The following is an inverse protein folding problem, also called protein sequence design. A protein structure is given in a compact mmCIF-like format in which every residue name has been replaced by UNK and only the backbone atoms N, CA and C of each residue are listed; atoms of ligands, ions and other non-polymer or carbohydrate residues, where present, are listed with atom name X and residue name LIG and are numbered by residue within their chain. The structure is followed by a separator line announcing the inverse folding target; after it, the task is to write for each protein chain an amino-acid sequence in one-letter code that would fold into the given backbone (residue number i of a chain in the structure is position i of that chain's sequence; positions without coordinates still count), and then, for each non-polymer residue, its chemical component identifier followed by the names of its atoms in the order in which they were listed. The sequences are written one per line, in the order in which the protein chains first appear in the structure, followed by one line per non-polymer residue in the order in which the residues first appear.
data_IF_956012109603
#
_entry.id   IF_956012109603
#
_cell.length_a   1.000
_cell.length_b   1.000
_cell.length_c   1.000
_cell.angle_alpha   90.00
_cell.angle_beta   90.00
_cell.angle_gamma   90.00
#
_symmetry.space_group_name_H-M   'P 1'
#
loop_
_entity.id
_entity.type
_entity.pdbx_description
1 polymer ?
#
# COMPACT_ATOMS: atom_id res chain seq x y z
N UNK A 1 51.47 -56.91 -19.22
CA UNK A 1 51.09 -55.57 -18.62
C UNK A 1 50.62 -54.83 -19.89
N UNK A 2 48.92 -54.64 -19.38
CA UNK A 2 48.16 -53.73 -20.17
C UNK A 2 47.26 -52.49 -19.66
N UNK A 3 48.26 -51.50 -19.29
CA UNK A 3 46.85 -50.19 -18.70
C UNK A 3 45.73 -49.95 -19.54
N UNK A 4 44.57 -49.76 -18.97
CA UNK A 4 43.74 -49.78 -19.76
C UNK A 4 43.21 -48.29 -19.70
N UNK A 5 43.45 -47.45 -20.63
CA UNK A 5 43.04 -46.12 -20.83
C UNK A 5 41.63 -45.89 -20.35
N UNK A 6 40.97 -44.79 -19.13
CA UNK A 6 39.85 -44.63 -18.43
C UNK A 6 39.59 -43.61 -19.59
N UNK A 7 39.00 -43.62 -20.61
CA UNK A 7 37.60 -42.79 -21.36
C UNK A 7 36.78 -42.02 -20.86
N UNK A 8 37.54 -40.48 -20.47
CA UNK A 8 36.77 -39.65 -20.02
C UNK A 8 35.21 -39.63 -21.25
N UNK A 9 34.13 -39.51 -19.80
CA UNK A 9 32.89 -39.28 -20.17
C UNK A 9 32.83 -37.66 -21.01
N UNK A 10 31.90 -37.67 -22.37
CA UNK A 10 31.61 -36.48 -22.68
C UNK A 10 31.27 -35.58 -21.98
N UNK A 11 31.52 -34.24 -21.92
CA UNK A 11 30.85 -32.90 -21.74
C UNK A 11 30.15 -32.99 -22.54
N UNK A 12 28.97 -32.72 -21.57
CA UNK A 12 28.01 -32.35 -21.79
C UNK A 12 27.42 -31.05 -22.31
N UNK A 13 27.66 -30.41 -23.41
CA UNK A 13 27.01 -28.72 -24.21
C UNK A 13 26.10 -28.28 -23.45
N UNK A 14 25.89 -27.29 -22.25
CA UNK A 14 24.34 -26.88 -22.23
C UNK A 14 23.67 -26.41 -23.49
N UNK A 15 24.16 -26.39 -24.87
CA UNK A 15 24.07 -25.91 -26.10
C UNK A 15 23.15 -27.22 -26.96
N UNK A 16 23.09 -28.19 -26.50
CA UNK A 16 22.73 -29.38 -27.00
C UNK A 16 21.26 -29.40 -27.22
N UNK A 17 20.30 -29.05 -28.76
CA UNK A 17 19.16 -28.44 -28.08
C UNK A 17 18.36 -30.00 -28.58
N UNK A 18 18.52 -31.30 -27.96
CA UNK A 18 18.24 -32.10 -28.02
C UNK A 18 16.37 -32.25 -27.31
N UNK A 19 16.14 -30.77 -27.21
CA UNK A 19 14.54 -30.97 -26.71
C UNK A 19 13.72 -31.21 -27.66
N UNK A 20 12.93 -32.33 -26.98
CA UNK A 20 11.77 -33.10 -27.98
C UNK A 20 10.49 -32.05 -27.33
N UNK A 21 9.77 -31.86 -28.74
CA UNK A 21 8.48 -31.16 -28.64
C UNK A 21 7.11 -31.56 -27.40
N UNK A 22 7.83 -32.13 -26.02
CA UNK A 22 6.84 -32.01 -25.24
C UNK A 22 5.60 -30.16 -25.29
N UNK A 23 4.20 -30.58 -25.35
CA UNK A 23 3.55 -29.79 -26.01
C UNK A 23 3.37 -28.00 -24.95
N UNK A 24 4.35 -27.76 -24.45
CA UNK A 24 4.61 -26.56 -24.09
C UNK A 24 5.30 -25.86 -25.32
N UNK A 25 5.15 -24.72 -25.27
CA UNK A 25 6.11 -24.05 -25.81
C UNK A 25 7.46 -23.51 -25.68
N UNK A 26 8.61 -23.78 -26.87
CA UNK A 26 9.95 -23.15 -26.52
C UNK A 26 9.81 -22.11 -25.48
N UNK A 27 10.69 -22.14 -24.90
CA UNK A 27 11.02 -20.62 -23.76
C UNK A 27 11.84 -20.06 -24.77
N UNK A 28 11.38 -18.98 -25.61
CA UNK A 28 12.16 -18.25 -26.25
C UNK A 28 12.20 -16.98 -25.01
N UNK A 29 13.53 -17.33 -24.57
CA UNK A 29 14.07 -16.19 -23.71
C UNK A 29 14.26 -14.99 -24.25
N UNK A 30 13.06 -14.88 -25.22
CA UNK A 30 13.29 -12.74 -25.58
C UNK A 30 12.27 -11.63 -24.25
N UNK A 31 12.09 -12.80 -23.42
CA UNK A 31 11.56 -11.45 -22.78
C UNK A 31 11.68 -11.56 -21.25
N UNK A 32 13.15 -11.81 -21.20
CA UNK A 32 14.44 -11.28 -19.84
C UNK A 32 14.34 -10.34 -19.86
N UNK A 33 13.98 -8.79 -20.84
CA UNK A 33 14.79 -7.20 -20.90
C UNK A 33 13.21 -7.15 -20.24
N UNK A 34 11.86 -7.50 -20.07
CA UNK A 34 11.09 -6.46 -19.21
C UNK A 34 11.22 -6.28 -17.87
N UNK A 35 11.55 -4.95 -17.21
CA UNK A 35 12.08 -4.39 -16.51
C UNK A 35 10.43 -4.46 -15.27
N UNK A 36 10.64 -4.91 -14.19
CA UNK A 36 9.24 -5.15 -13.55
C UNK A 36 9.02 -3.78 -13.08
N UNK A 37 8.21 -3.56 -14.19
CA UNK A 37 7.13 -2.33 -13.72
C UNK A 37 6.22 -2.30 -12.93
N UNK A 38 6.29 -1.22 -11.74
CA UNK A 38 5.40 -1.66 -10.93
C UNK A 38 4.03 -1.31 -11.56
N UNK A 39 2.88 -2.16 -11.21
CA UNK A 39 1.67 -1.62 -12.03
C UNK A 39 1.03 -0.64 -11.04
N UNK A 40 0.68 0.42 -11.87
CA UNK A 40 0.50 1.45 -11.84
C UNK A 40 -0.81 1.56 -10.35
N UNK A 41 -0.74 2.25 -9.72
CA UNK A 41 -1.35 2.37 -8.19
C UNK A 41 -3.06 3.04 -8.82
N UNK A 42 -3.59 2.25 -8.68
CA UNK A 42 -4.86 2.67 -9.14
C UNK A 42 -5.54 3.32 -7.85
N UNK A 43 -4.94 4.88 -7.54
CA UNK A 43 -5.29 5.75 -6.42
C UNK A 43 -7.43 6.06 -6.44
N UNK A 44 -7.63 5.75 -5.81
CA UNK A 44 -9.13 6.30 -5.60
C UNK A 44 -8.94 7.54 -6.00
N UNK A 45 -9.86 8.08 -6.59
CA UNK A 45 -10.57 9.35 -6.85
C UNK A 45 -10.54 10.52 -5.02
N UNK A 46 -9.80 11.38 -5.44
CA UNK A 46 -9.30 12.21 -4.32
C UNK A 46 -11.08 12.26 -3.84
N UNK A 47 -11.84 12.63 -3.66
CA UNK A 47 -12.96 12.66 -3.16
C UNK A 47 -13.91 11.66 -2.21
N UNK A 48 -13.63 10.20 -3.05
CA UNK A 48 -13.59 8.87 -3.06
C UNK A 48 -12.64 8.57 -1.45
N UNK A 49 -11.36 8.93 -1.37
CA UNK A 49 -10.50 8.88 -0.57
C UNK A 49 -10.92 10.13 1.19
N UNK A 50 -11.28 10.88 0.54
CA UNK A 50 -12.28 11.20 1.32
C UNK A 50 -13.55 11.44 2.31
N UNK A 51 -14.34 10.28 1.42
CA UNK A 51 -15.47 9.92 1.87
C UNK A 51 -15.08 8.46 2.69
N UNK A 52 -14.07 7.99 2.25
CA UNK A 52 -13.80 6.86 3.01
C UNK A 52 -13.04 7.06 4.21
N UNK A 53 -12.14 8.13 4.85
CA UNK A 53 -11.58 8.47 5.87
C UNK A 53 -12.82 9.23 6.76
N UNK A 54 -13.65 9.49 5.96
CA UNK A 54 -14.48 10.13 7.31
C UNK A 54 -15.73 9.29 7.37
N UNK A 55 -15.92 8.04 6.97
CA UNK A 55 -16.63 6.77 7.26
C UNK A 55 -16.17 6.44 8.34
N UNK A 56 -14.64 6.32 8.67
CA UNK A 56 -14.04 5.52 9.24
C UNK A 56 -14.24 6.61 10.63
N UNK A 57 -14.08 7.32 10.78
CA UNK A 57 -14.36 8.48 11.64
C UNK A 57 -15.65 8.75 12.29
N UNK A 58 -16.64 8.52 10.78
CA UNK A 58 -18.28 8.36 11.63
C UNK A 58 -18.25 7.67 12.51
N UNK A 59 -17.76 5.92 11.87
CA UNK A 59 -17.93 4.83 13.04
C UNK A 59 -17.71 4.83 14.64
N UNK A 60 -16.53 5.34 14.73
CA UNK A 60 -16.19 5.75 16.39
C UNK A 60 -16.43 6.88 16.85
N UNK A 61 -16.78 8.06 16.28
CA UNK A 61 -16.72 9.22 16.81
C UNK A 61 -17.34 10.46 15.71
N UNK A 62 -18.72 10.39 15.38
CA UNK A 62 -20.16 11.05 14.60
C UNK A 62 -19.44 12.13 15.13
N UNK A 63 -19.46 12.62 16.20
CA UNK A 63 -19.68 13.88 16.79
C UNK A 63 -18.55 15.01 15.80
N UNK A 64 -17.46 14.36 15.81
CA UNK A 64 -16.14 14.89 15.05
C UNK A 64 -16.23 14.49 13.64
N UNK A 65 -16.70 13.89 12.93
CA UNK A 65 -16.88 13.66 12.24
C UNK A 65 -17.51 15.12 11.02
N UNK A 66 -18.69 15.16 12.07
CA UNK A 66 -19.49 16.48 12.04
C UNK A 66 -19.08 17.46 12.05
N UNK A 67 -18.37 17.68 12.90
CA UNK A 67 -17.06 18.85 12.86
C UNK A 67 -16.38 19.28 11.77
N UNK A 68 -15.71 18.04 11.74
CA UNK A 68 -14.98 18.36 10.34
C UNK A 68 -15.72 18.79 9.07
N UNK A 69 -16.82 17.67 8.61
CA UNK A 69 -17.30 18.53 7.49
C UNK A 69 -18.00 19.84 7.77
N UNK A 70 -18.08 20.48 9.00
CA UNK A 70 -18.31 21.81 9.44
C UNK A 70 -17.25 22.76 8.70
N UNK A 71 -15.91 22.31 9.27
CA UNK A 71 -15.00 23.16 9.18
C UNK A 71 -13.92 22.68 8.02
N UNK A 72 -14.61 21.58 6.87
CA UNK A 72 -14.21 21.37 5.51
C UNK A 72 -13.91 22.30 4.93
N UNK A 73 -12.86 22.21 4.21
CA UNK A 73 -12.30 24.15 3.48
C UNK A 73 -12.22 25.22 4.35
N UNK A 74 -12.31 25.51 5.80
CA UNK A 74 -11.92 26.16 6.45
C UNK A 74 -10.48 25.84 6.85
N UNK A 75 -9.79 27.17 6.88
CA UNK A 75 -8.04 27.36 7.69
C UNK A 75 -8.02 26.73 8.89
N UNK A 76 -9.14 26.78 9.53
CA UNK A 76 -9.17 26.31 11.03
C UNK A 76 -9.49 24.02 10.91
N UNK A 77 -10.20 23.46 10.57
CA UNK A 77 -9.54 22.66 10.04
C UNK A 77 -8.88 21.95 10.59
N UNK A 78 -7.79 21.76 9.60
CA UNK A 78 -6.26 21.46 10.16
C UNK A 78 -5.77 21.23 11.22
N UNK A 79 -5.90 23.27 11.83
CA UNK A 79 -5.30 22.80 13.24
C UNK A 79 -6.80 21.73 14.42
N UNK A 80 -7.67 22.47 13.99
CA UNK A 80 -8.90 21.33 14.75
C UNK A 80 -8.38 19.82 14.82
N UNK A 81 -8.36 19.53 13.79
CA UNK A 81 -7.20 18.11 13.58
C UNK A 81 -6.42 17.67 13.71
N UNK A 82 -5.35 18.88 13.71
CA UNK A 82 -3.49 18.44 14.99
C UNK A 82 -4.26 18.71 16.50
N UNK A 83 -4.99 19.50 16.85
CA UNK A 83 -5.85 19.46 17.92
C UNK A 83 -6.25 18.52 18.61
N UNK A 84 -7.17 17.48 18.19
CA UNK A 84 -7.64 16.33 18.54
C UNK A 84 -6.62 15.28 18.18
N UNK A 85 -5.58 15.34 17.58
CA UNK A 85 -4.99 13.75 17.42
C UNK A 85 -3.78 14.21 18.43
N UNK A 86 -3.19 15.04 18.70
CA UNK A 86 -2.31 15.86 20.31
C UNK A 86 -2.81 15.74 21.63
N UNK A 87 -4.18 16.27 21.48
CA UNK A 87 -4.98 15.79 22.38
C UNK A 87 -5.79 14.59 22.88
N UNK A 88 -5.43 13.62 21.70
CA UNK A 88 -6.17 12.21 22.17
C UNK A 88 -7.17 12.01 22.24
N UNK A 89 -8.39 12.72 21.78
CA UNK A 89 -9.74 12.73 21.78
C UNK A 89 -10.33 13.64 22.44
N UNK A 90 -11.92 13.31 22.10
CA UNK A 90 -12.80 13.95 23.00
C UNK A 90 -13.24 13.63 24.35
N UNK A 91 -12.41 14.07 25.39
CA UNK A 91 -12.94 13.30 26.76
C UNK A 91 -14.45 14.11 27.00
N UNK A 92 -14.98 13.33 27.00
CA UNK A 92 -16.67 13.45 27.89
C UNK A 92 -16.57 13.44 29.01
N UNK A 93 -15.97 14.75 30.06
CA UNK A 93 -15.50 14.79 31.16
C UNK A 93 -15.42 14.46 32.16
N UNK A 94 -15.30 13.01 31.88
CA UNK A 94 -14.82 11.60 32.36
C UNK A 94 -13.42 11.56 32.18
N UNK A 95 -12.73 11.73 33.42
CA UNK A 95 -11.07 11.43 33.59
C UNK A 95 -10.02 10.39 33.23
N UNK A 96 -10.40 9.95 32.41
CA UNK A 96 -10.28 8.99 31.49
C UNK A 96 -9.15 9.27 30.24
N UNK A 97 -7.98 9.60 30.01
CA UNK A 97 -7.74 10.05 28.80
C UNK A 97 -7.79 8.50 27.93
N UNK A 98 -9.01 8.60 27.13
CA UNK A 98 -9.45 7.97 26.29
C UNK A 98 -8.67 7.84 24.74
N UNK A 99 -7.62 7.87 24.33
CA UNK A 99 -6.99 7.78 23.03
C UNK A 99 -7.96 7.18 21.90
N UNK A 100 -7.33 7.93 20.38
CA UNK A 100 -8.07 7.52 19.58
C UNK A 100 -7.79 5.79 19.25
N UNK A 101 -8.25 4.99 18.33
CA UNK A 101 -7.82 3.57 17.68
C UNK A 101 -6.93 3.93 16.72
N UNK A 102 -6.24 3.54 16.60
CA UNK A 102 -4.94 3.51 15.61
C UNK A 102 -5.55 4.10 13.94
N UNK A 103 -6.79 3.26 13.79
CA UNK A 103 -7.52 3.68 12.03
C UNK A 103 -8.10 4.85 12.37
N UNK A 104 -8.92 5.35 13.72
CA UNK A 104 -8.98 6.73 13.53
C UNK A 104 -8.04 7.71 13.02
N UNK A 105 -7.12 7.31 14.01
CA UNK A 105 -6.03 8.69 13.87
C UNK A 105 -5.25 8.44 12.60
N UNK A 106 -4.85 7.30 11.90
CA UNK A 106 -4.84 6.80 10.76
C UNK A 106 -5.61 7.98 9.70
N UNK A 107 -6.73 7.99 9.83
CA UNK A 107 -7.62 8.87 8.63
C UNK A 107 -7.82 10.21 9.44
N UNK A 108 -7.53 10.44 10.49
CA UNK A 108 -6.87 12.02 10.78
C UNK A 108 -5.83 12.69 9.94
N UNK A 109 -4.83 11.56 10.14
CA UNK A 109 -3.66 12.16 9.27
C UNK A 109 -3.75 12.63 7.95
N UNK A 110 -4.58 11.36 7.22
CA UNK A 110 -4.79 11.28 6.06
C UNK A 110 -5.60 12.16 5.44
N UNK A 111 -6.70 12.68 6.58
CA UNK A 111 -7.68 13.98 5.71
C UNK A 111 -6.77 15.10 5.64
N UNK A 112 -5.78 15.36 6.61
CA UNK A 112 -5.14 16.49 6.74
C UNK A 112 -3.95 16.63 5.79
N UNK A 113 -3.47 15.64 5.18
CA UNK A 113 -2.89 15.78 4.31
C UNK A 113 -3.79 16.06 2.90
N UNK A 114 -5.05 15.17 2.75
CA UNK A 114 -6.19 15.78 1.87
C UNK A 114 -6.57 16.84 2.17
N UNK A 115 -6.68 17.73 3.25
CA UNK A 115 -7.02 19.02 3.10
C UNK A 115 -6.36 19.87 2.06
N UNK A 116 -6.40 20.28 0.67
CA UNK A 116 -5.88 21.17 -0.21
C UNK A 116 -6.80 22.39 0.08
N UNK A 117 -6.05 23.82 0.21
CA UNK A 117 -6.57 25.05 0.74
C UNK A 117 -5.82 25.48 -0.96
N UNK A 118 -6.72 25.74 -1.73
CA UNK A 118 -6.36 26.90 -3.12
C UNK A 118 -6.05 28.20 -2.26
#
# INVERSE_FOLDING_TARGET
MWATEHKRAPVTDPKDSRFSETGFPSLQWEDEDLDTRPLPLNERPLQAQIDHEMAIIAEHHIRIALAIEKFWGHRDCVEYIRTLILNGGYSDGATKRVGFKSEVISALINLTALHRIE
#
